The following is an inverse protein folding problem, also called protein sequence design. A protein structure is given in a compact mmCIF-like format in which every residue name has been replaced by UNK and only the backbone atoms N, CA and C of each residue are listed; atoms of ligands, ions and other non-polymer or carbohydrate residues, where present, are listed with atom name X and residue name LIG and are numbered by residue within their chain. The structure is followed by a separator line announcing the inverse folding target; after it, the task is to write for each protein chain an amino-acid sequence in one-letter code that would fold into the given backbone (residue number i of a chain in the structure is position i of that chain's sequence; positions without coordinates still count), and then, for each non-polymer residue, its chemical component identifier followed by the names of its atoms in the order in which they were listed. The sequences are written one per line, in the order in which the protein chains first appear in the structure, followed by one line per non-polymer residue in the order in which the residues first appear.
data_IF_773178355538
#
_entry.id   IF_773178355538
#
_cell.length_a   1.000
_cell.length_b   1.000
_cell.length_c   1.000
_cell.angle_alpha   90.00
_cell.angle_beta   90.00
_cell.angle_gamma   90.00
#
_symmetry.space_group_name_H-M   'P 1'
#
loop_
_entity.id
_entity.type
_entity.pdbx_description
1 polymer ?
#
# COMPACT_ATOMS: atom_id res chain seq x y z
N UNK A 1 -15.59 27.02 -10.05
CA UNK A 1 -16.24 25.99 -8.89
C UNK A 1 -14.88 25.17 -8.83
N UNK A 2 -14.45 24.68 -7.97
CA UNK A 2 -13.73 23.44 -7.39
C UNK A 2 -13.63 22.75 -8.48
N UNK A 3 -12.98 21.75 -8.25
CA UNK A 3 -13.30 20.28 -8.82
C UNK A 3 -13.64 19.48 -7.61
N UNK A 4 -14.29 18.46 -7.52
CA UNK A 4 -14.47 17.60 -6.53
C UNK A 4 -13.08 16.75 -6.70
N UNK A 5 -12.54 15.52 -6.04
CA UNK A 5 -11.90 14.70 -6.09
C UNK A 5 -12.28 13.33 -4.66
N UNK A 6 -12.57 12.44 -5.03
CA UNK A 6 -13.08 11.44 -4.11
C UNK A 6 -11.62 10.65 -3.41
N UNK A 7 -11.38 10.92 -2.45
CA UNK A 7 -10.17 10.25 -1.76
C UNK A 7 -10.60 8.95 -0.99
N UNK A 8 -10.29 7.42 -1.21
CA UNK A 8 -10.61 6.02 -0.32
C UNK A 8 -9.98 5.92 0.55
N UNK A 9 -10.07 5.90 1.69
CA UNK A 9 -9.35 5.12 3.05
C UNK A 9 -9.64 4.18 2.86
N UNK A 10 -9.13 3.23 2.39
CA UNK A 10 -9.32 1.61 2.13
C UNK A 10 -8.93 0.84 3.61
N UNK A 11 -9.76 0.45 4.74
CA UNK A 11 -9.78 0.03 5.97
C UNK A 11 -9.05 0.46 7.07
N UNK A 12 -9.31 1.94 7.16
CA UNK A 12 -8.79 2.94 7.86
C UNK A 12 -8.82 2.38 9.90
N UNK A 13 -9.86 1.59 9.92
CA UNK A 13 -10.22 0.67 11.52
C UNK A 13 -9.05 -0.20 11.53
N UNK A 14 -8.91 -1.14 10.32
CA UNK A 14 -7.92 -2.39 11.18
C UNK A 14 -6.48 -2.10 10.29
N UNK A 15 -6.72 -1.19 9.16
CA UNK A 15 -5.10 -1.37 8.40
C UNK A 15 -4.69 -0.32 8.41
N UNK A 16 -3.80 0.37 10.08
CA UNK A 16 -3.45 1.81 10.35
C UNK A 16 -2.45 1.67 11.35
N UNK A 17 -1.56 0.63 11.36
CA UNK A 17 -0.96 0.27 12.96
C UNK A 17 0.04 1.75 12.56
N UNK A 18 0.69 1.90 12.25
CA UNK A 18 1.75 2.98 12.35
C UNK A 18 1.24 4.27 11.63
N UNK A 19 -0.19 4.71 11.64
CA UNK A 19 -0.44 5.92 11.01
C UNK A 19 -0.43 6.28 10.00
N UNK A 20 -0.79 5.36 9.15
CA UNK A 20 -0.70 5.33 7.28
C UNK A 20 -1.77 6.01 7.19
N UNK A 21 -3.00 6.60 7.79
CA UNK A 21 -3.85 7.57 7.81
C UNK A 21 -3.49 8.82 7.95
N UNK A 22 -2.41 9.27 8.15
CA UNK A 22 -1.26 10.47 7.26
C UNK A 22 -1.22 10.84 6.28
N UNK A 23 -0.86 9.47 5.63
CA UNK A 23 -1.10 9.77 3.93
C UNK A 23 -2.34 10.45 3.38
N UNK A 24 -3.29 9.58 4.17
CA UNK A 24 -5.13 10.38 3.66
C UNK A 24 -5.04 11.90 3.86
N UNK A 25 -4.47 12.58 5.12
CA UNK A 25 -4.50 13.70 5.58
C UNK A 25 -3.54 14.39 4.35
N UNK A 26 -2.30 14.00 3.99
CA UNK A 26 -1.28 14.61 3.26
C UNK A 26 -1.91 14.84 2.18
N UNK A 27 -2.53 13.74 1.74
CA UNK A 27 -3.59 14.03 -0.14
C UNK A 27 -4.67 15.24 0.38
N UNK A 28 -5.35 14.93 1.10
CA UNK A 28 -6.53 15.91 1.13
C UNK A 28 -5.99 16.87 1.65
N UNK A 29 -4.99 17.50 2.46
CA UNK A 29 -4.45 18.80 2.62
C UNK A 29 -3.89 19.33 1.02
N UNK A 30 -2.90 18.47 0.56
CA UNK A 30 -2.43 18.82 -0.71
C UNK A 30 -3.16 19.38 -1.90
N UNK A 31 -4.60 18.69 -1.78
CA UNK A 31 -5.62 18.52 -3.02
C UNK A 31 -6.36 19.88 -2.64
N UNK A 32 -6.65 20.10 -1.34
CA UNK A 32 -6.71 21.66 -0.75
C UNK A 32 -5.87 22.93 -1.25
N UNK A 33 -4.68 22.45 -1.19
CA UNK A 33 -3.91 23.64 -1.06
C UNK A 33 -3.63 24.23 -2.96
N UNK A 34 -4.41 22.88 -3.61
CA UNK A 34 -4.11 23.20 -5.04
C UNK A 34 -5.65 23.41 -5.79
N UNK A 35 -6.39 23.56 -4.86
CA UNK A 35 -7.48 24.49 -5.49
C UNK A 35 -8.73 23.24 -5.69
N UNK A 36 -8.63 22.01 -5.50
CA UNK A 36 -9.46 20.86 -5.47
C UNK A 36 -10.03 21.26 -3.98
N UNK A 37 -11.70 20.28 -3.86
CA UNK A 37 -12.74 19.76 -3.15
C UNK A 37 -12.28 18.44 -3.12
N UNK A 38 -11.46 18.05 -1.79
CA UNK A 38 -10.94 16.43 -1.40
C UNK A 38 -12.31 16.21 -0.98
N UNK A 39 -12.90 14.98 -1.08
CA UNK A 39 -14.60 14.14 -0.36
C UNK A 39 -13.06 12.67 0.22
N UNK A 40 -13.32 13.14 1.37
CA UNK A 40 -12.55 11.58 1.95
C UNK A 40 -13.47 10.42 2.54
N UNK A 41 -13.82 9.46 1.98
CA UNK A 41 -14.40 8.71 2.02
C UNK A 41 -13.71 7.41 2.46
N UNK A 42 -13.77 7.11 4.14
CA UNK A 42 -13.58 5.79 4.81
C UNK A 42 -14.18 4.99 4.57
N UNK A 43 -13.86 3.84 4.24
CA UNK A 43 -14.31 2.58 3.83
C UNK A 43 -13.63 1.29 4.06
N UNK A 44 -14.38 0.80 5.45
CA UNK A 44 -14.11 -0.38 6.32
C UNK A 44 -14.95 -1.38 5.83
N UNK A 45 -14.98 -2.93 6.74
CA UNK A 45 -15.79 -4.02 6.14
C UNK A 45 -17.33 -3.81 5.78
N UNK A 46 -17.88 -3.79 4.68
CA UNK A 46 -19.68 -4.29 4.60
C UNK A 46 -19.73 -2.60 4.88
N UNK A 47 -19.03 -1.63 4.55
CA UNK A 47 -19.65 0.15 4.22
C UNK A 47 -19.83 0.46 2.79
N UNK A 48 -20.73 0.77 2.33
CA UNK A 48 -20.66 1.10 0.32
C UNK A 48 -19.72 1.88 0.30
N UNK A 49 -19.37 1.33 -0.75
CA UNK A 49 -18.23 1.74 -1.38
C UNK A 49 -19.04 3.12 -2.09
N UNK A 50 -18.24 4.57 -2.61
CA UNK A 50 -18.61 5.55 -2.77
C UNK A 50 -19.14 5.24 -4.49
N UNK A 51 -19.59 6.36 -5.09
CA UNK A 51 -19.74 6.10 -6.44
C UNK A 51 -18.59 6.50 -7.46
N UNK A 52 -17.79 7.38 -6.90
CA UNK A 52 -16.76 8.09 -7.47
C UNK A 52 -15.42 7.43 -6.33
N UNK A 53 -14.16 7.26 -7.20
CA UNK A 53 -13.16 6.86 -6.80
C UNK A 53 -11.35 7.46 -7.41
N UNK A 54 -10.59 8.74 -7.32
CA UNK A 54 -10.40 9.35 -7.55
C UNK A 54 -8.72 9.13 -7.19
N UNK A 55 -8.47 8.68 -5.89
CA UNK A 55 -7.19 7.94 -5.25
C UNK A 55 -7.82 7.29 -4.16
N UNK A 56 -7.32 5.68 -4.23
CA UNK A 56 -7.03 5.32 -3.05
C UNK A 56 -5.86 4.97 -1.94
N UNK A 57 -6.34 5.22 -0.71
CA UNK A 57 -5.34 4.88 -0.20
C UNK A 57 -5.69 3.36 1.19
N UNK A 58 -4.33 2.98 1.64
CA UNK A 58 -4.42 1.65 2.51
C UNK A 58 -3.35 1.74 3.15
N UNK A 59 -3.56 1.71 4.18
CA UNK A 59 -2.38 1.48 5.52
C UNK A 59 -2.08 -0.59 5.66
N UNK A 60 -0.70 -0.38 6.59
CA UNK A 60 -0.38 -1.86 7.61
C UNK A 60 -1.14 -2.21 8.29
N UNK A 61 -1.58 -3.47 8.42
CA UNK A 61 -1.95 -3.75 9.73
C UNK A 61 -1.28 -5.46 9.94
N UNK A 62 -1.45 -5.94 11.02
CA UNK A 62 -1.31 -6.86 11.36
C UNK A 62 -2.29 -8.55 11.04
N UNK A 63 -1.65 -9.48 11.08
CA UNK A 63 -2.12 -10.88 10.11
C UNK A 63 -3.67 -10.63 10.54
N UNK A 64 -3.94 -10.39 12.14
CA UNK A 64 -5.18 -10.48 12.60
C UNK A 64 -5.87 -9.01 11.99
N UNK A 65 -5.60 -8.07 11.25
CA UNK A 65 -6.23 -7.19 10.76
C UNK A 65 -6.70 -7.58 9.25
N UNK A 66 -5.43 -8.25 8.72
CA UNK A 66 -5.42 -8.88 7.15
C UNK A 66 -6.59 -9.80 6.92
N UNK A 67 -6.49 -10.78 8.10
CA UNK A 67 -7.61 -11.94 8.07
C UNK A 67 -8.87 -11.11 8.58
N UNK A 68 -9.33 -10.43 9.21
CA UNK A 68 -10.60 -9.65 9.14
C UNK A 68 -11.29 -9.19 7.75
N UNK A 69 -10.21 -8.43 6.87
CA UNK A 69 -10.75 -7.67 6.13
C UNK A 69 -10.68 -8.39 4.60
N UNK A 70 -10.17 -9.61 4.88
CA UNK A 70 -10.04 -10.33 3.58
C UNK A 70 -10.83 -10.80 2.50
N UNK A 71 -12.18 -11.31 3.23
CA UNK A 71 -13.39 -11.80 2.68
C UNK A 71 -14.03 -10.28 2.05
N UNK A 72 -13.77 -9.14 2.84
CA UNK A 72 -14.73 -7.60 2.11
C UNK A 72 -13.54 -7.26 0.80
N UNK A 73 -12.44 -7.58 1.31
CA UNK A 73 -11.42 -7.46 -0.11
C UNK A 73 -11.31 -7.66 -1.22
N UNK A 74 -11.56 -9.14 -1.52
CA UNK A 74 -12.20 -10.09 -2.23
C UNK A 74 -13.14 -9.64 -2.56
N UNK A 75 -14.47 -9.02 -1.74
CA UNK A 75 -16.08 -8.85 -2.76
C UNK A 75 -15.41 -7.71 -3.50
N UNK A 76 -14.54 -6.80 -3.23
CA UNK A 76 -14.22 -5.64 -3.59
C UNK A 76 -13.49 -5.39 -4.87
N UNK A 77 -13.31 -7.23 -5.29
CA UNK A 77 -11.42 -7.24 -6.08
C UNK A 77 -11.22 -6.63 -7.40
N UNK A 78 -13.12 -7.28 -7.87
CA UNK A 78 -13.09 -7.10 -9.51
C UNK A 78 -13.10 -5.58 -9.79
N UNK A 79 -13.73 -4.69 -8.59
CA UNK A 79 -13.78 -3.22 -8.69
C UNK A 79 -12.34 -2.78 -8.98
N UNK A 80 -11.67 -3.18 -7.52
CA UNK A 80 -10.36 -2.62 -7.09
C UNK A 80 -9.46 -2.61 -8.80
N UNK A 81 -9.36 -3.82 -9.33
CA UNK A 81 -8.78 -4.25 -10.59
C UNK A 81 -9.56 -3.39 -11.47
N UNK A 82 -10.41 -3.07 -11.96
CA UNK A 82 -11.01 -2.00 -12.84
C UNK A 82 -10.36 -0.48 -12.63
N UNK A 83 -10.39 -0.35 -11.70
CA UNK A 83 -10.14 1.11 -11.38
C UNK A 83 -8.49 1.29 -11.25
N UNK A 84 -7.98 0.26 -10.98
CA UNK A 84 -6.49 -0.01 -11.51
C UNK A 84 -5.57 0.16 -12.80
N UNK A 85 -6.71 -0.86 -13.42
CA UNK A 85 -6.65 -0.60 -15.08
C UNK A 85 -6.81 1.02 -15.50
N UNK A 86 -7.71 1.26 -15.03
CA UNK A 86 -8.21 2.91 -15.60
C UNK A 86 -7.38 3.94 -15.00
N UNK A 87 -6.36 3.47 -14.23
CA UNK A 87 -5.66 4.21 -13.76
C UNK A 87 -5.29 5.52 -12.75
N UNK A 88 -6.87 4.85 -12.14
CA UNK A 88 -6.43 5.17 -10.37
C UNK A 88 -5.42 5.49 -9.83
N UNK A 89 -4.79 6.13 -9.29
CA UNK A 89 -3.66 6.52 -8.22
C UNK A 89 -4.05 5.37 -7.06
N UNK A 90 -3.21 4.65 -7.03
CA UNK A 90 -3.46 3.46 -5.12
C UNK A 90 -2.23 3.71 -4.75
N UNK A 91 -2.29 3.88 -3.32
CA UNK A 91 -1.01 3.61 -2.05
C UNK A 91 -1.24 2.61 -1.40
N UNK A 92 -0.70 1.70 -0.98
CA UNK A 92 -1.30 0.55 -0.73
C UNK A 92 -0.13 0.08 0.63
N UNK A 93 -0.11 0.36 1.67
CA UNK A 93 1.04 0.12 2.29
C UNK A 93 1.15 -0.92 3.32
N UNK A 94 2.00 -2.01 3.57
CA UNK A 94 2.38 -3.19 4.20
C UNK A 94 1.38 -3.91 4.37
N UNK A 95 0.48 -4.14 5.34
CA UNK A 95 -0.44 -5.07 5.23
C UNK A 95 -1.40 -5.15 3.89
N UNK A 96 -1.69 -4.01 3.16
CA UNK A 96 -2.51 -4.13 2.14
C UNK A 96 -1.43 -4.15 0.66
N UNK A 97 -0.27 -3.54 0.60
CA UNK A 97 0.96 -4.12 -0.04
C UNK A 97 0.39 -5.72 -0.18
N UNK A 98 0.43 -6.74 0.57
CA UNK A 98 1.16 -7.86 0.31
C UNK A 98 -0.88 -8.62 -0.29
N UNK A 99 -1.55 -7.92 0.61
CA UNK A 99 -3.29 -8.46 0.21
C UNK A 99 -3.29 -7.75 -1.30
N UNK A 100 -2.48 -7.01 -1.70
CA UNK A 100 -2.48 -6.48 -3.10
C UNK A 100 -1.58 -7.46 -4.30
N UNK A 101 -0.78 -8.45 -3.61
CA UNK A 101 -0.13 -9.55 -3.96
C UNK A 101 -1.26 -10.47 -4.38
N UNK A 102 -0.07 -11.69 -4.79
CA UNK A 102 -1.23 -13.09 -5.11
C UNK A 102 -1.32 -13.70 -3.95
N UNK A 103 -0.93 -13.92 -2.65
CA UNK A 103 -1.19 -14.28 -1.84
C UNK A 103 0.05 -13.60 -0.46
N UNK A 104 -0.49 -13.84 0.96
CA UNK A 104 0.50 -13.75 1.96
C UNK A 104 0.14 -15.20 2.67
N UNK A 105 1.76 -15.75 2.82
CA UNK A 105 1.89 -17.26 3.74
C UNK A 105 2.71 -16.44 5.11
N UNK A 106 1.77 -16.59 6.19
CA UNK A 106 2.19 -16.72 7.16
C UNK A 106 2.97 -17.32 7.98
N UNK A 107 3.56 -16.88 9.12
CA UNK A 107 4.97 -17.68 9.54
C UNK A 107 4.25 -19.26 10.13
N UNK A 108 3.01 -19.27 10.33
CA UNK A 108 2.53 -20.51 10.66
C UNK A 108 1.63 -21.45 9.60
N UNK A 109 2.20 -20.92 8.53
CA UNK A 109 1.93 -21.84 7.21
C UNK A 109 0.68 -21.14 6.94
N UNK A 110 -0.29 -20.60 7.20
CA UNK A 110 -1.58 -20.31 6.81
C UNK A 110 -1.37 -19.33 5.24
N UNK A 111 -2.30 -19.53 4.57
CA UNK A 111 -2.06 -19.01 3.18
C UNK A 111 -3.34 -17.88 3.01
N UNK A 112 -2.88 -16.59 3.06
CA UNK A 112 -4.29 -15.37 2.74
C UNK A 112 -4.03 -15.03 1.50
N UNK A 113 -5.05 -15.81 0.55
CA UNK A 113 -5.04 -15.22 -0.98
C UNK A 113 -5.18 -13.99 -1.04
N UNK A 114 -4.40 -12.92 -1.83
CA UNK A 114 -4.49 -11.82 -2.25
C UNK A 114 -5.41 -11.36 -3.55
N UNK A 115 -5.85 -10.07 -4.00
CA UNK A 115 -6.59 -9.94 -4.90
C UNK A 115 -5.65 -9.75 -6.32
N UNK A 116 -4.39 -10.00 -6.44
CA UNK A 116 -3.22 -10.09 -7.26
C UNK A 116 -3.45 -8.76 -8.40
N UNK A 117 -3.84 -7.79 -7.69
CA UNK A 117 -3.12 -6.51 -8.65
C UNK A 117 -1.58 -6.33 -8.82
N UNK A 118 -1.35 -6.78 -8.00
CA UNK A 118 0.48 -6.91 -7.71
C UNK A 118 0.73 -8.39 -8.52
N UNK A 119 1.90 -8.57 -9.11
CA UNK A 119 2.22 -10.07 -9.40
C UNK A 119 3.20 -10.26 -8.63
N UNK A 120 2.86 -10.13 -7.49
CA UNK A 120 4.32 -10.61 -6.02
C UNK A 120 3.07 -11.29 -5.30
N UNK A 121 4.17 -12.31 -4.65
CA UNK A 121 3.70 -13.07 -3.02
C UNK A 121 4.52 -12.66 -1.75
N UNK A 122 3.78 -12.89 -0.66
CA UNK A 122 4.93 -12.86 0.22
C UNK A 122 4.73 -13.93 1.39
N UNK A 123 6.19 -14.64 1.93
CA UNK A 123 6.23 -15.02 2.85
C UNK A 123 6.55 -14.22 4.07
N UNK A 124 5.80 -15.44 5.39
CA UNK A 124 6.37 -14.31 6.42
C UNK A 124 7.43 -15.16 7.17
N UNK A 125 8.78 -14.34 8.08
CA UNK A 125 9.67 -14.99 8.61
C UNK A 125 9.94 -14.74 9.54
N UNK A 126 10.51 -15.58 10.89
CA UNK A 126 10.77 -15.07 12.04
C UNK A 126 11.81 -13.66 12.16
N UNK A 127 12.56 -13.41 10.75
CA UNK A 127 13.19 -12.43 10.87
C UNK A 127 12.52 -11.21 10.54
N UNK A 128 12.25 -9.91 11.14
CA UNK A 128 11.70 -8.55 11.15
C UNK A 128 12.94 -7.89 10.98
N UNK A 129 12.53 -7.04 9.89
CA UNK A 129 13.07 -5.93 8.81
C UNK A 129 12.64 -4.87 9.74
N UNK A 130 12.72 -3.85 10.39
CA UNK A 130 13.04 -2.84 10.93
C UNK A 130 13.97 -1.63 11.14
N UNK A 131 14.10 -0.40 10.37
CA UNK A 131 14.35 0.67 10.74
C UNK A 131 14.40 1.82 9.91
N UNK A 132 14.47 3.01 9.42
CA UNK A 132 14.90 3.85 8.60
C UNK A 132 15.60 3.89 6.82
N UNK A 133 14.40 4.09 6.21
CA UNK A 133 14.94 3.60 5.10
C UNK A 133 14.76 4.74 4.34
N UNK A 134 15.86 4.23 2.82
CA UNK A 134 16.03 5.34 1.90
C UNK A 134 15.84 4.67 0.63
N UNK A 135 15.00 4.68 -0.26
CA UNK A 135 14.97 4.27 -1.61
C UNK A 135 15.05 5.09 -2.49
N UNK A 136 15.94 4.41 -3.50
CA UNK A 136 16.32 5.05 -4.58
C UNK A 136 15.13 4.59 -5.93
N UNK A 137 14.19 5.18 -5.61
CA UNK A 137 13.51 5.43 -6.95
C UNK A 137 13.56 5.98 -8.27
N UNK A 138 13.66 5.82 -9.17
CA UNK A 138 14.55 6.35 -10.53
C UNK A 138 13.14 7.44 -11.35
N UNK A 139 12.05 7.01 -10.82
CA UNK A 139 10.49 8.14 -10.97
C UNK A 139 10.55 9.04 -10.12
N UNK A 140 11.12 9.20 -8.94
CA UNK A 140 10.96 9.76 -7.78
C UNK A 140 12.19 10.27 -6.90
N UNK A 141 13.14 9.78 -7.07
CA UNK A 141 14.48 10.40 -6.77
C UNK A 141 14.42 9.13 -5.09
N UNK A 142 15.00 10.08 -4.53
CA UNK A 142 14.95 9.62 -3.12
C UNK A 142 13.64 9.68 -2.28
N UNK A 143 13.62 7.94 -2.06
CA UNK A 143 12.41 8.28 -0.87
C UNK A 143 12.86 7.58 0.58
N UNK A 144 12.06 8.68 1.24
CA UNK A 144 12.07 8.17 2.77
C UNK A 144 11.29 7.51 3.38
N UNK A 145 11.76 6.84 4.28
CA UNK A 145 10.21 5.93 4.67
C UNK A 145 10.82 5.14 6.24
N UNK A 146 10.02 4.24 6.37
CA UNK A 146 10.74 3.42 7.76
C UNK A 146 9.52 2.61 7.65
N UNK A 147 10.71 1.00 7.53
CA UNK A 147 10.24 -0.13 7.43
C UNK A 147 9.90 -0.92 8.76
N UNK A 148 8.92 -1.70 9.48
CA UNK A 148 8.41 -2.50 10.40
C UNK A 148 7.41 -3.56 10.08
N UNK A 149 8.06 -4.83 9.29
CA UNK A 149 7.69 -5.94 9.14
C UNK A 149 8.67 -7.03 9.19
N UNK A 150 8.11 -8.43 9.03
CA UNK A 150 8.61 -9.80 9.21
C UNK A 150 8.19 -10.56 7.61
N UNK A 151 7.21 -10.09 6.76
CA UNK A 151 6.39 -10.73 5.62
C UNK A 151 7.83 -10.28 4.72
N UNK A 152 8.36 -11.21 3.83
CA UNK A 152 9.20 -10.78 2.80
C UNK A 152 8.66 -11.17 1.26
N UNK A 153 8.77 -10.12 0.77
CA UNK A 153 7.77 -10.37 -0.62
C UNK A 153 8.69 -10.30 -1.61
N UNK A 154 8.00 -11.20 -2.71
CA UNK A 154 9.01 -11.74 -3.83
C UNK A 154 8.09 -11.09 -4.93
N UNK A 155 8.87 -10.30 -6.34
CA UNK A 155 8.37 -9.87 -7.01
C UNK A 155 8.52 -10.91 -8.40
N UNK A 156 7.32 -11.13 -8.85
CA UNK A 156 7.31 -12.23 -10.39
C UNK A 156 7.98 -11.27 -11.30
N UNK A 157 8.59 -12.31 -12.20
CA UNK A 157 9.47 -11.57 -13.48
C UNK A 157 8.02 -10.62 -14.37
N UNK A 158 9.08 -9.56 -14.85
CA UNK A 158 8.61 -8.48 -15.47
C UNK A 158 8.18 -7.50 -14.37
N UNK A 159 7.56 -7.62 -12.90
CA UNK A 159 7.21 -6.42 -12.19
C UNK A 159 8.23 -5.80 -11.55
N UNK A 160 7.93 -4.63 -11.77
CA UNK A 160 9.11 -3.19 -11.25
C UNK A 160 8.88 -2.98 -9.94
N UNK A 161 10.13 -3.08 -9.04
CA UNK A 161 10.23 -2.89 -8.01
C UNK A 161 9.98 -0.81 -8.04
N UNK A 162 9.51 -0.17 -6.71
CA UNK A 162 9.06 1.16 -6.42
C UNK A 162 10.93 1.47 -6.97
N UNK A 163 11.48 0.82 -6.32
CA UNK A 163 13.00 1.56 -6.09
C UNK A 163 13.86 0.30 -5.82
N UNK A 164 15.21 1.06 -5.69
CA UNK A 164 16.33 0.29 -4.70
C UNK A 164 16.21 0.74 -3.16
N UNK A 165 17.06 0.15 -2.20
CA UNK A 165 17.65 0.43 -0.98
C UNK A 165 18.82 -0.30 -0.81
N UNK A 166 19.72 0.37 -0.14
CA UNK A 166 20.92 0.26 0.33
C UNK A 166 20.91 -0.76 1.37
N UNK A 167 21.77 -1.53 1.62
CA UNK A 167 22.40 -2.39 2.69
C UNK A 167 21.32 -4.05 2.63
N UNK A 168 21.66 -4.39 3.44
CA UNK A 168 21.47 -6.13 3.63
C UNK A 168 20.36 -6.08 4.55
N UNK A 169 19.04 -6.68 4.40
CA UNK A 169 18.28 -7.05 5.23
C UNK A 169 17.10 -6.35 5.41
N UNK A 170 17.13 -5.32 4.41
CA UNK A 170 16.03 -3.95 4.28
C UNK A 170 14.96 -4.58 3.04
N UNK A 171 14.51 -3.42 3.24
CA UNK A 171 13.18 -3.64 1.36
C UNK A 171 12.42 -4.53 1.23
N UNK A 172 11.96 -5.24 0.43
CA UNK A 172 10.87 -6.12 0.19
C UNK A 172 11.04 -7.34 0.25
N UNK A 173 12.62 -8.04 0.68
CA UNK A 173 13.03 -9.35 1.19
C UNK A 173 13.63 -9.32 2.05
N UNK A 174 14.87 -8.11 1.81
CA UNK A 174 15.80 -8.34 2.44
C UNK A 174 17.44 -9.35 1.71
N UNK A 175 17.13 -9.44 0.29
CA UNK A 175 17.97 -10.29 0.00
C UNK A 175 18.40 -9.44 -1.59
N UNK A 176 17.03 -8.93 -2.21
CA UNK A 176 17.38 -8.32 -4.00
C UNK A 176 17.61 -7.08 -3.68
N UNK A 177 17.42 -6.09 -2.60
CA UNK A 177 17.61 -4.40 -2.50
C UNK A 177 16.73 -4.20 -3.36
N UNK A 178 15.32 -4.81 -3.41
CA UNK A 178 14.27 -4.14 -3.98
C UNK A 178 13.79 -3.36 -3.03
N UNK A 179 12.90 -2.58 -3.18
CA UNK A 179 11.44 -1.85 -2.19
C UNK A 179 10.34 -2.00 -3.46
N UNK A 180 9.52 -2.00 -2.57
CA UNK A 180 8.25 -2.07 -2.93
C UNK A 180 7.71 -2.78 -4.82
N UNK A 181 6.40 -2.10 -5.06
CA UNK A 181 6.46 -2.61 -6.59
C UNK A 181 5.45 -1.72 -7.17
N UNK A 182 4.95 -1.31 -8.84
CA UNK A 182 4.97 -0.51 -8.84
C UNK A 182 4.07 -1.26 -10.18
N UNK A 183 2.64 -1.19 -10.52
CA UNK A 183 2.02 -1.77 -11.47
C UNK A 183 0.71 -0.60 -12.11
N UNK A 184 0.71 -0.36 -13.16
CA UNK A 184 0.30 0.99 -13.45
C UNK A 184 0.46 1.94 -12.48
N UNK A 185 -0.77 2.76 -11.95
CA UNK A 185 -0.40 3.70 -11.28
C UNK A 185 -1.01 3.23 -9.34
N UNK A 186 -1.03 1.61 -9.58
CA UNK A 186 -0.85 1.14 -8.01
C UNK A 186 0.73 0.87 -7.51
N UNK A 187 1.14 1.51 -6.51
CA UNK A 187 1.65 1.39 -5.28
C UNK A 187 1.99 0.86 -4.31
N UNK A 188 2.76 -0.91 -4.13
CA UNK A 188 2.50 -0.87 -3.13
C UNK A 188 4.16 -0.62 -2.49
N UNK A 189 4.24 -0.71 -1.25
CA UNK A 189 5.81 -0.53 -0.67
C UNK A 189 5.24 -0.75 1.23
N UNK A 190 6.40 -1.06 1.57
CA UNK A 190 6.52 -1.69 3.00
C UNK A 190 7.07 -0.41 4.08
N UNK A 191 6.80 1.33 3.39
CA UNK A 191 7.83 2.29 3.83
C UNK A 191 6.25 2.85 4.51
N UNK A 192 6.49 2.99 6.07
CA UNK A 192 5.20 3.11 6.84
C UNK A 192 5.98 4.88 7.37
N UNK A 193 5.22 5.32 8.70
CA UNK A 193 5.62 6.46 9.04
C UNK A 193 4.78 7.51 8.43
N UNK A 194 3.63 7.56 7.89
CA UNK A 194 2.91 8.56 7.01
C UNK A 194 4.34 9.15 5.65
N UNK A 195 4.32 8.12 4.71
CA UNK A 195 5.15 8.19 3.50
C UNK A 195 5.05 9.38 2.85
N UNK A 196 3.64 10.06 2.63
CA UNK A 196 3.48 11.39 1.64
C UNK A 196 4.21 12.24 2.44
N UNK A 197 4.28 12.88 3.51
CA UNK A 197 4.37 13.98 4.54
C UNK A 197 5.57 14.27 4.76
N UNK A 198 6.63 13.09 4.76
CA UNK A 198 7.95 13.01 4.08
C UNK A 198 8.83 13.03 3.16
N UNK A 199 8.06 13.01 2.19
CA UNK A 199 8.55 13.00 1.17
C UNK A 199 7.38 14.54 0.05
N UNK A 200 7.83 15.08 0.17
CA UNK A 200 6.99 16.35 -0.54
C UNK A 200 6.68 16.96 -1.70
N UNK A 201 7.97 15.97 -2.72
CA UNK A 201 8.01 16.66 -3.53
C UNK A 201 6.76 15.75 -4.67
#
# INVERSE_FOLDING_TARGET
MSKAIDVVSLYPKDMNIYGDSGNVLAVERRLALYGYEPHVHAVNQNDPWPEHADIILGGGGQDTGQKKIIEDLFRRADRLRDLAEHGVPMLMICGLYQLFGEYFETIDGTKLEGISIIRAYTVGRDVRMIGNLVEHSAQFGDVLGYENHSGQTFLREGVQPLGTVDGDGTGNNGEDHTEGARVHNVIGTYMHGSLLPKNPK
#
